data_IF_713567235371
#
_entry.id   IF_713567235371
#
_cell.length_a   1.000
_cell.length_b   1.000
_cell.length_c   1.000
_cell.angle_alpha   90.00
_cell.angle_beta   90.00
_cell.angle_gamma   90.00
#
_symmetry.space_group_name_H-M   'P 1'
#
loop_
_entity.id
_entity.type
_entity.pdbx_description
1 polymer ?
#
# COMPACT_ATOMS: atom_id res chain seq x y z
N UNK A 1 -5.68 -19.28 1.03
CA UNK A 1 -6.17 -18.01 -0.25
C UNK A 1 -7.77 -17.72 0.41
N UNK A 2 -8.00 -16.41 0.36
CA UNK A 2 -9.27 -15.99 -0.24
C UNK A 2 -10.27 -15.07 0.61
N UNK A 3 -9.92 -14.29 2.18
CA UNK A 3 -10.85 -13.44 2.52
C UNK A 3 -10.45 -12.24 2.15
N UNK A 4 -9.69 -12.01 1.63
CA UNK A 4 -9.34 -10.24 0.84
C UNK A 4 -10.51 -9.97 -0.18
N UNK A 5 -11.23 -11.13 -0.68
CA UNK A 5 -12.19 -10.72 -1.93
C UNK A 5 -13.53 -10.37 -1.35
N UNK A 6 -14.04 -10.95 0.08
CA UNK A 6 -14.90 -10.35 0.99
C UNK A 6 -15.08 -8.99 1.20
N UNK A 7 -14.01 -8.64 1.76
CA UNK A 7 -13.31 -7.25 2.28
C UNK A 7 -13.76 -5.94 0.51
N UNK A 8 -14.47 -4.72 1.76
CA UNK A 8 -14.92 -3.68 0.64
C UNK A 8 -13.69 -2.92 0.61
N UNK A 9 -12.70 -3.22 0.09
CA UNK A 9 -11.29 -2.54 0.23
C UNK A 9 -11.36 -1.61 -0.94
N UNK A 10 -10.78 -0.19 -0.75
CA UNK A 10 -10.23 0.31 -1.87
C UNK A 10 -9.11 1.03 -1.58
N UNK A 11 -8.09 1.45 -2.72
CA UNK A 11 -6.95 2.39 -2.54
C UNK A 11 -6.68 3.13 -1.83
N UNK A 12 -6.02 3.31 -0.76
CA UNK A 12 -5.68 4.09 -0.03
C UNK A 12 -4.47 4.92 -0.51
N UNK A 13 -3.32 4.28 -0.15
CA UNK A 13 -1.88 5.19 -0.88
C UNK A 13 -1.06 3.52 -1.83
N UNK A 14 0.35 3.94 -2.10
CA UNK A 14 0.56 3.22 -2.78
C UNK A 14 0.14 3.38 -4.16
N UNK A 15 0.17 2.26 -5.12
CA UNK A 15 -0.59 2.13 -6.52
C UNK A 15 -2.06 2.33 -6.60
N UNK A 16 -2.50 2.99 -7.52
CA UNK A 16 -4.06 3.26 -7.64
C UNK A 16 -4.85 2.07 -8.30
N UNK A 17 -4.00 0.82 -8.40
CA UNK A 17 -4.47 -0.59 -8.94
C UNK A 17 -5.71 -1.47 -7.68
N UNK A 18 -6.80 -1.94 -8.27
CA UNK A 18 -7.54 -2.61 -7.46
C UNK A 18 -7.16 -3.81 -6.33
N UNK A 19 -7.26 -4.06 -5.05
CA UNK A 19 -6.78 -5.08 -4.19
C UNK A 19 -6.34 -5.99 -5.12
N UNK A 20 -7.45 -6.95 -5.82
CA UNK A 20 -7.85 -7.90 -6.36
C UNK A 20 -5.95 -7.89 -7.44
N UNK A 21 -6.05 -6.99 -8.07
CA UNK A 21 -5.23 -6.66 -8.91
C UNK A 21 -3.72 -7.13 -7.93
N UNK A 22 -3.60 -6.28 -7.32
CA UNK A 22 -1.78 -6.30 -6.56
C UNK A 22 -1.54 -7.68 -5.84
N UNK A 23 -2.56 -8.28 -5.13
CA UNK A 23 -3.14 -9.36 -4.70
C UNK A 23 -2.47 -10.58 -5.47
N UNK A 24 -2.73 -10.60 -6.92
CA UNK A 24 -3.30 -11.14 -8.02
C UNK A 24 -1.47 -11.12 -9.04
N UNK A 25 -1.20 -9.90 -9.26
CA UNK A 25 0.09 -9.49 -10.18
C UNK A 25 1.13 -9.95 -9.39
N UNK A 26 1.37 -10.54 -8.04
CA UNK A 26 2.04 -11.44 -7.92
C UNK A 26 2.37 -12.85 -8.01
N UNK A 27 1.14 -12.97 -8.01
CA UNK A 27 0.70 -14.60 -8.30
C UNK A 27 1.23 -15.15 -9.98
N UNK A 28 0.87 -13.83 -10.89
CA UNK A 28 0.79 -14.17 -12.49
C UNK A 28 2.12 -14.02 -13.28
N UNK A 29 2.89 -13.12 -12.56
CA UNK A 29 4.39 -13.02 -13.10
C UNK A 29 5.39 -14.53 -12.85
N UNK A 30 4.70 -15.57 -12.14
CA UNK A 30 5.48 -16.80 -11.89
C UNK A 30 5.47 -17.79 -12.95
N UNK A 31 4.20 -17.79 -14.16
CA UNK A 31 4.31 -18.41 -15.31
C UNK A 31 5.18 -18.93 -16.13
N UNK A 32 6.54 -18.25 -15.95
CA UNK A 32 8.02 -18.35 -16.92
C UNK A 32 8.98 -18.72 -15.68
N UNK A 33 9.33 -20.27 -16.37
CA UNK A 33 10.48 -20.71 -15.01
C UNK A 33 11.84 -20.36 -14.52
N UNK A 34 12.06 -18.49 -14.47
CA UNK A 34 12.86 -17.81 -14.68
C UNK A 34 12.60 -17.35 -13.25
N UNK A 35 11.40 -17.72 -12.45
CA UNK A 35 10.67 -16.54 -11.24
C UNK A 35 10.44 -17.43 -10.18
N UNK A 36 10.88 -17.06 -8.82
CA UNK A 36 10.30 -17.90 -7.76
C UNK A 36 9.15 -16.61 -7.03
N UNK A 37 7.82 -16.89 -7.33
CA UNK A 37 6.89 -16.37 -6.21
C UNK A 37 7.04 -16.35 -4.77
N UNK A 38 7.09 -15.55 -4.26
CA UNK A 38 6.60 -15.43 -2.52
C UNK A 38 5.44 -14.55 -2.25
N UNK A 39 4.37 -15.15 -2.04
CA UNK A 39 3.22 -14.25 -1.34
C UNK A 39 3.19 -13.25 -0.65
N UNK A 40 2.69 -11.98 -0.79
CA UNK A 40 2.92 -10.56 -0.65
C UNK A 40 2.28 -10.62 0.89
N UNK A 41 3.31 -9.95 1.81
CA UNK A 41 2.66 -9.98 3.25
C UNK A 41 1.59 -8.65 3.66
N UNK A 42 0.58 -9.01 4.27
CA UNK A 42 -0.61 -8.82 4.46
C UNK A 42 -0.90 -8.40 6.22
N UNK A 43 -0.96 -6.60 6.86
CA UNK A 43 -1.25 -6.53 7.59
C UNK A 43 -2.55 -6.03 7.98
N UNK A 44 -3.00 -5.36 8.83
CA UNK A 44 -3.92 -5.17 9.29
C UNK A 44 -3.17 -3.49 10.40
N UNK A 45 -3.53 -2.47 9.69
CA UNK A 45 -3.54 -1.60 10.87
C UNK A 45 -4.60 -1.03 11.05
N UNK A 46 -5.01 -0.72 12.68
CA UNK A 46 -5.43 -0.24 13.00
C UNK A 46 -5.55 1.15 13.68
N UNK A 47 -6.68 2.47 13.03
CA UNK A 47 -5.95 3.86 13.43
C UNK A 47 -7.44 4.56 13.81
N UNK A 48 -7.95 4.81 15.31
CA UNK A 48 -8.95 4.97 15.55
C UNK A 48 -10.08 4.01 15.35
N UNK A 49 -11.42 4.32 14.40
CA UNK A 49 -12.79 3.56 13.94
C UNK A 49 -12.30 3.21 12.53
N UNK A 50 -11.21 3.02 11.88
CA UNK A 50 -10.74 3.01 11.02
C UNK A 50 -9.57 1.68 11.05
N UNK A 51 -9.95 0.42 9.80
CA UNK A 51 -9.16 -0.28 9.48
C UNK A 51 -8.55 -0.49 7.98
N UNK A 52 -7.08 -0.30 8.11
CA UNK A 52 -6.45 -0.43 6.63
C UNK A 52 -5.85 -1.65 7.02
N UNK A 53 -5.85 -2.44 5.15
CA UNK A 53 -4.96 -3.56 4.66
C UNK A 53 -3.44 -3.15 4.00
N UNK A 54 -2.87 -3.08 5.05
CA UNK A 54 -1.20 -3.15 4.11
C UNK A 54 -1.10 -3.96 3.74
N UNK A 55 -0.10 -3.98 2.45
CA UNK A 55 0.11 -5.09 1.42
C UNK A 55 1.67 -4.69 1.50
N UNK A 56 2.44 -5.92 1.55
CA UNK A 56 3.93 -5.65 1.26
C UNK A 56 4.25 -6.56 0.28
N UNK A 57 4.73 -6.25 -1.14
CA UNK A 57 5.04 -7.12 -2.26
C UNK A 57 6.49 -7.76 -1.89
N UNK A 58 6.99 -7.40 -1.37
CA UNK A 58 8.43 -7.93 -1.09
C UNK A 58 8.99 -6.51 -1.91
N UNK A 59 9.10 -5.68 -2.21
CA UNK A 59 9.20 -4.17 -2.72
C UNK A 59 8.80 -3.13 -2.07
N UNK A 60 7.16 -2.80 -2.14
CA UNK A 60 6.50 -1.89 -2.11
C UNK A 60 5.48 -1.98 -1.35
N UNK A 61 4.42 -0.90 -0.92
CA UNK A 61 3.64 -0.99 0.10
C UNK A 61 2.33 -0.55 -0.49
N UNK A 62 1.51 -0.65 -0.82
CA UNK A 62 0.15 -1.16 -0.83
C UNK A 62 -0.71 -1.37 0.05
N UNK A 63 -1.39 0.19 0.47
CA UNK A 63 -2.60 0.40 1.53
C UNK A 63 -4.08 0.24 1.44
N UNK A 64 -4.53 -0.22 1.60
CA UNK A 64 -6.48 -0.38 1.18
C UNK A 64 -6.97 0.37 2.51
N UNK A 65 -7.86 1.01 2.19
CA UNK A 65 -8.76 1.54 3.29
C UNK A 65 -10.63 -0.08 3.15
N UNK A 66 -11.33 0.00 4.38
CA UNK A 66 -11.93 -1.20 4.38
C UNK A 66 -12.89 -0.44 4.83
N UNK A 67 -13.97 -0.42 4.23
CA UNK A 67 -15.54 0.18 4.00
C UNK A 67 -15.43 1.60 3.59
N UNK A 68 -16.46 2.30 3.98
CA UNK A 68 -16.95 3.75 3.94
C UNK A 68 -15.98 4.90 4.74
N UNK A 69 -15.07 5.35 3.78
CA UNK A 69 -14.17 5.93 5.17
C UNK A 69 -14.38 7.80 4.83
N UNK A 70 -14.19 8.37 6.16
CA UNK A 70 -14.01 10.09 6.06
C UNK A 70 -12.61 10.55 6.22
N UNK A 71 -12.04 11.09 4.81
CA UNK A 71 -10.56 10.92 4.89
C UNK A 71 -10.69 12.27 5.70
N UNK A 72 -8.75 11.64 6.59
CA UNK A 72 -8.65 12.68 7.57
C UNK A 72 -7.13 12.77 6.78
N UNK A 73 -6.21 14.37 7.17
CA UNK A 73 -5.14 14.30 5.87
C UNK A 73 -4.17 13.26 7.44
N UNK A 74 -4.66 13.79 8.55
CA UNK A 74 -3.66 12.92 10.02
C UNK A 74 -3.44 11.73 9.93
N UNK A 75 -4.07 10.80 9.25
CA UNK A 75 -4.03 9.18 9.15
C UNK A 75 -2.54 8.94 8.78
N UNK A 76 -2.57 9.69 7.27
CA UNK A 76 -1.29 9.47 6.32
C UNK A 76 0.27 8.98 6.74
N UNK A 77 0.22 9.79 7.85
CA UNK A 77 1.40 9.94 8.49
C UNK A 77 1.55 8.72 9.83
N UNK A 78 0.59 8.74 10.36
CA UNK A 78 0.56 7.46 11.23
C UNK A 78 0.32 6.07 10.66
N UNK A 79 -0.32 5.77 9.62
CA UNK A 79 -0.19 4.61 8.88
C UNK A 79 1.47 4.18 7.82
N UNK A 80 1.69 5.43 7.58
CA UNK A 80 2.40 5.31 7.35
C UNK A 80 4.16 4.79 8.30
N UNK A 81 4.25 5.52 9.00
CA UNK A 81 4.61 4.99 10.45
C UNK A 81 4.66 3.58 10.51
N UNK A 82 3.28 3.17 10.27
CA UNK A 82 3.32 1.83 11.45
C UNK A 82 3.63 0.85 10.03
N UNK A 83 3.39 1.38 8.83
CA UNK A 83 3.87 0.38 7.79
C UNK A 83 5.77 -0.07 7.99
N UNK A 84 6.19 1.19 7.64
CA UNK A 84 7.96 1.04 8.06
C UNK A 84 8.19 0.70 9.37
N UNK A 85 7.62 0.59 10.47
CA UNK A 85 8.13 -0.37 11.51
C UNK A 85 7.71 -1.66 11.68
N UNK A 86 7.28 -2.33 9.74
CA UNK A 86 6.75 -3.45 10.17
C UNK A 86 7.45 -4.12 9.18
N UNK A 87 8.04 -3.71 8.10
CA UNK A 87 8.77 -4.02 6.96
C UNK A 87 9.47 -2.83 5.98
N UNK A 88 10.79 -2.48 6.02
CA UNK A 88 11.09 -1.87 4.98
C UNK A 88 10.64 -2.02 3.50
N UNK A 89 10.41 -0.85 2.85
CA UNK A 89 10.29 -0.81 1.45
C UNK A 89 10.04 0.39 0.70
N UNK A 90 9.19 0.64 -0.44
CA UNK A 90 8.77 2.42 -1.11
C UNK A 90 7.12 2.01 -1.28
N UNK A 91 6.69 3.40 -0.84
CA UNK A 91 5.69 3.69 -1.39
C UNK A 91 5.44 4.49 -2.37
N UNK A 92 4.46 5.02 -3.34
CA UNK A 92 4.12 5.54 -4.16
C UNK A 92 2.59 6.38 -3.45
N UNK A 93 2.92 7.81 -3.59
CA UNK A 93 2.23 8.71 -2.92
C UNK A 93 1.79 9.95 -4.19
N UNK A 94 0.39 10.12 -4.04
CA UNK A 94 0.28 11.34 -4.79
C UNK A 94 0.56 12.69 -4.20
N UNK A 95 0.98 13.32 -5.01
CA UNK A 95 1.17 15.03 -4.15
C UNK A 95 0.79 15.70 -2.91
N UNK A 96 -0.53 15.37 -2.60
CA UNK A 96 -1.37 15.22 -2.02
C UNK A 96 -1.45 14.64 -0.41
N UNK A 97 -0.73 12.95 -0.88
CA UNK A 97 -0.58 12.14 0.36
C UNK A 97 1.34 12.64 0.82
N UNK A 98 1.77 13.03 -0.36
CA UNK A 98 3.27 13.56 0.15
C UNK A 98 3.41 14.78 1.16
N UNK A 99 2.20 15.69 1.02
CA UNK A 99 2.13 17.00 1.79
C UNK A 99 2.04 16.46 2.87
N UNK A 100 0.97 15.22 3.15
CA UNK A 100 0.74 14.61 4.55
C UNK A 100 1.68 13.81 4.74
N UNK A 101 2.44 13.69 4.71
CA UNK A 101 3.16 11.97 4.74
C UNK A 101 4.49 12.89 5.46
N UNK A 102 5.23 13.76 5.31
CA UNK A 102 6.20 14.26 6.09
C UNK A 102 7.22 13.24 5.70
N UNK A 103 7.49 12.91 4.50
CA UNK A 103 8.03 11.79 3.55
C UNK A 103 8.88 13.14 2.59
N UNK A 104 10.72 12.11 1.96
CA UNK A 104 11.24 13.20 1.06
C UNK A 104 11.15 12.20 0.01
N UNK A 105 10.40 12.69 -1.20
CA UNK A 105 10.44 11.65 -2.39
C UNK A 105 12.00 11.21 -3.01
N UNK A 106 11.96 10.35 -3.19
CA UNK A 106 12.88 9.36 -4.09
C UNK A 106 13.53 9.68 -5.40
N UNK A 107 12.35 10.40 -6.08
CA UNK A 107 12.17 10.49 -7.47
C UNK A 107 11.64 11.92 -7.52
N UNK A 108 11.51 12.88 -9.23
CA UNK A 108 10.99 14.32 -8.92
C UNK A 108 10.04 13.93 -9.62
N UNK A 109 8.91 12.98 -9.11
CA UNK A 109 7.65 13.13 -9.24
C UNK A 109 6.89 12.86 -10.47
N UNK A 110 7.41 11.79 -11.30
CA UNK A 110 6.67 11.54 -12.53
C UNK A 110 5.37 11.51 -12.47
N UNK A 111 4.43 12.45 -13.44
CA UNK A 111 2.87 11.65 -13.51
C UNK A 111 2.48 12.40 -11.87
N UNK A 112 3.19 13.35 -11.32
CA UNK A 112 2.23 13.60 -10.17
C UNK A 112 2.45 12.44 -8.81
N UNK A 113 3.21 10.92 -9.29
CA UNK A 113 3.51 10.05 -8.22
C UNK A 113 4.95 10.20 -7.94
N UNK A 114 5.01 9.89 -6.34
CA UNK A 114 6.20 10.16 -5.66
C UNK A 114 6.76 9.20 -5.35
N UNK A 115 7.98 8.53 -5.14
CA UNK A 115 8.07 7.54 -4.69
C UNK A 115 9.25 7.65 -3.61
N UNK A 116 8.48 6.99 -1.95
CA UNK A 116 8.98 7.93 -0.91
C UNK A 116 9.64 6.23 0.23
N UNK A 117 10.85 6.16 0.53
CA UNK A 117 11.33 5.11 1.80
C UNK A 117 10.41 5.12 2.44
N UNK A 118 10.02 3.83 3.34
CA UNK A 118 9.51 3.64 4.33
C UNK A 118 10.26 2.63 5.25
#
# INVERSE_FOLDING_TARGET
TDDIAGLNLRPFLGSPLPPVYIMQKAFMGSDYGVFRHTKPDTFEIFHQDNTYLACHDGREWHIFRQGDFKGEKEVISSVLKTAASLKPGRIMLSDRALEAAELTPLNDGVYHDYYCAL
#
